data_IF_417168749228
#
_entry.id   IF_417168749228
#
_cell.length_a   1.000
_cell.length_b   1.000
_cell.length_c   1.000
_cell.angle_alpha   90.00
_cell.angle_beta   90.00
_cell.angle_gamma   90.00
#
_symmetry.space_group_name_H-M   'P 1'
#
loop_
_entity.id
_entity.type
_entity.pdbx_description
1 polymer ?
#
# COMPACT_ATOMS: atom_id res chain seq x y z
N UNK A 1 -4.77 -14.34 6.91
CA UNK A 1 -3.55 -14.27 6.04
C UNK A 1 -4.11 -12.81 5.34
N UNK A 2 -3.50 -11.80 5.35
CA UNK A 2 -3.77 -10.43 4.69
C UNK A 2 -2.89 -10.84 3.02
N UNK A 3 -3.82 -10.28 1.62
CA UNK A 3 -3.09 -10.14 0.88
C UNK A 3 -2.34 -9.00 0.19
N UNK A 4 -1.56 -8.55 -0.13
CA UNK A 4 -0.43 -7.42 -0.48
C UNK A 4 -0.74 -7.87 -2.02
N UNK A 5 -2.05 -6.65 -2.75
CA UNK A 5 -1.71 -7.02 -4.55
C UNK A 5 -0.58 -5.80 -4.89
N UNK A 6 -0.24 -5.00 -4.34
CA UNK A 6 0.98 -4.15 -4.86
C UNK A 6 2.18 -3.85 -4.03
N UNK A 7 3.46 -3.33 -4.30
CA UNK A 7 4.98 -3.58 -3.45
C UNK A 7 5.74 -2.85 -3.87
N UNK A 8 6.32 -1.26 -3.90
CA UNK A 8 6.78 -0.25 -4.97
C UNK A 8 8.37 -0.69 -4.38
N UNK A 9 8.60 -1.95 -5.35
CA UNK A 9 10.55 -2.12 -4.70
C UNK A 9 11.30 -1.22 -4.89
N UNK A 10 11.08 -0.14 -5.84
CA UNK A 10 11.92 0.83 -6.17
C UNK A 10 12.23 2.15 -4.55
N UNK A 11 10.86 2.42 -4.33
CA UNK A 11 10.72 2.94 -2.67
C UNK A 11 11.28 2.69 -1.89
N UNK A 12 10.56 1.48 -1.86
CA UNK A 12 10.75 0.81 -0.42
C UNK A 12 12.17 0.05 -0.35
N UNK A 13 13.00 -0.23 -1.61
CA UNK A 13 14.59 0.01 -1.53
C UNK A 13 15.09 1.30 -1.29
N UNK A 14 14.47 1.92 -1.95
CA UNK A 14 15.46 3.84 -1.58
C UNK A 14 15.11 4.17 -0.20
N UNK A 15 13.74 3.70 0.60
CA UNK A 15 13.36 4.30 1.86
C UNK A 15 14.33 2.89 2.75
N UNK A 16 14.43 2.01 2.44
CA UNK A 16 15.29 1.18 3.46
C UNK A 16 16.66 1.20 3.08
N UNK A 17 17.28 1.78 2.29
CA UNK A 17 18.82 2.24 2.18
C UNK A 17 19.22 3.28 2.98
N UNK A 18 17.84 3.63 3.67
CA UNK A 18 17.92 5.20 4.51
C UNK A 18 17.94 5.18 5.72
N UNK A 19 17.75 3.66 6.42
CA UNK A 19 17.76 2.62 7.14
C UNK A 19 18.94 2.71 7.79
N UNK A 20 18.98 2.70 8.97
CA UNK A 20 20.31 1.99 9.78
C UNK A 20 19.89 0.56 10.43
N UNK A 21 20.50 -0.33 9.22
CA UNK A 21 19.96 -2.05 9.87
C UNK A 21 20.25 -2.17 11.32
N UNK A 22 20.86 -1.48 12.59
CA UNK A 22 20.79 -2.45 13.71
C UNK A 22 19.63 -1.25 14.69
N UNK A 23 19.50 -0.03 14.08
CA UNK A 23 18.21 0.74 14.49
C UNK A 23 16.59 0.74 14.55
N UNK A 24 16.63 -0.41 13.36
CA UNK A 24 15.10 -0.68 13.55
C UNK A 24 14.66 -1.43 14.31
N UNK A 25 15.57 -2.75 14.47
CA UNK A 25 15.37 -3.50 15.74
C UNK A 25 15.03 -3.48 17.22
N UNK A 26 16.17 -2.51 17.63
CA UNK A 26 16.32 -1.75 18.81
C UNK A 26 14.78 -0.81 19.40
N UNK A 27 14.96 0.05 18.10
CA UNK A 27 14.04 1.09 18.36
C UNK A 27 12.09 0.67 18.28
N UNK A 28 12.34 -0.79 17.50
CA UNK A 28 10.78 -1.43 17.95
C UNK A 28 10.77 -1.78 19.40
N UNK A 29 11.20 -2.65 20.00
CA UNK A 29 11.86 -2.86 21.51
C UNK A 29 11.46 -1.62 22.40
N UNK A 30 11.99 -0.79 21.97
CA UNK A 30 11.70 0.50 23.23
C UNK A 30 10.30 0.88 22.69
N UNK A 31 9.81 1.66 21.67
CA UNK A 31 8.82 1.72 21.92
C UNK A 31 7.55 1.16 22.39
N UNK A 32 7.90 0.05 21.51
CA UNK A 32 6.66 -0.90 22.44
C UNK A 32 6.58 -0.89 23.83
N UNK A 33 7.61 -0.71 24.71
CA UNK A 33 7.56 -0.64 25.70
C UNK A 33 6.94 0.70 26.25
N UNK A 34 7.12 2.15 25.83
CA UNK A 34 6.92 3.09 26.24
C UNK A 34 5.01 3.44 25.71
N UNK A 35 4.76 2.83 24.49
CA UNK A 35 3.41 3.32 23.95
C UNK A 35 2.44 2.28 24.66
N UNK A 36 2.99 1.71 25.95
CA UNK A 36 1.56 0.37 26.44
C UNK A 36 0.82 0.98 27.26
N UNK A 37 0.99 2.74 27.06
CA UNK A 37 0.17 3.52 28.24
C UNK A 37 -1.10 4.45 27.42
N UNK A 38 -0.77 4.22 26.56
CA UNK A 38 -2.14 5.58 25.90
C UNK A 38 -2.62 4.64 24.80
N UNK A 39 -3.87 4.26 25.09
CA UNK A 39 -5.13 3.61 24.82
C UNK A 39 -6.39 5.21 24.02
N UNK A 40 -5.61 5.69 23.00
CA UNK A 40 -7.40 6.32 22.29
C UNK A 40 -7.17 6.14 20.86
N UNK A 41 -8.32 6.19 20.38
CA UNK A 41 -8.90 5.79 19.26
C UNK A 41 -8.27 6.69 18.18
N UNK A 42 -7.16 6.79 17.42
CA UNK A 42 -6.85 7.39 16.67
C UNK A 42 -6.89 6.19 15.30
N UNK A 43 -8.02 6.50 14.48
CA UNK A 43 -8.35 6.10 12.81
C UNK A 43 -6.36 6.04 12.04
N UNK A 44 -5.51 5.27 12.84
CA UNK A 44 -4.44 5.51 11.94
C UNK A 44 -3.49 4.45 11.75
N UNK A 45 -2.53 3.82 10.99
CA UNK A 45 -1.77 3.45 10.89
C UNK A 45 -0.69 3.19 12.25
N UNK A 46 -1.04 2.63 13.40
CA UNK A 46 0.30 2.67 14.46
C UNK A 46 0.71 1.28 14.37
N UNK A 47 1.81 1.54 15.17
CA UNK A 47 2.99 0.77 15.36
C UNK A 47 2.59 -0.80 15.87
N UNK A 48 1.78 -1.08 16.57
CA UNK A 48 1.01 -2.39 17.10
C UNK A 48 0.14 -3.09 15.75
N UNK A 49 -0.52 -1.63 14.86
CA UNK A 49 -1.23 -2.13 13.39
C UNK A 49 -0.26 -2.74 13.06
N UNK A 50 1.10 -1.97 12.45
CA UNK A 50 1.89 -2.84 11.50
C UNK A 50 2.81 -3.74 12.27
N UNK A 51 2.52 -3.98 13.54
CA UNK A 51 3.44 -5.17 13.79
C UNK A 51 2.29 -6.83 14.04
N UNK A 52 0.51 -6.07 14.27
CA UNK A 52 0.21 -7.64 14.01
C UNK A 52 -0.18 -7.78 12.09
N UNK A 53 -0.17 -6.60 11.50
CA UNK A 53 -0.14 -7.10 9.82
C UNK A 53 1.08 -8.08 9.36
N UNK A 54 1.80 -7.74 10.20
CA UNK A 54 3.21 -8.73 9.31
C UNK A 54 2.90 -10.47 9.95
N UNK A 55 2.54 -9.67 11.93
CA UNK A 55 2.37 -11.27 12.17
C UNK A 55 1.49 -12.34 12.08
N UNK A 56 0.50 -11.33 11.15
CA UNK A 56 -0.75 -12.44 10.71
C UNK A 56 -0.49 -13.27 9.43
N UNK A 57 0.74 -13.16 9.04
CA UNK A 57 1.38 -14.19 7.78
C UNK A 57 0.71 -12.84 6.69
N UNK A 58 1.47 -12.06 5.67
CA UNK A 58 1.41 -11.71 4.44
C UNK A 58 1.42 -12.37 3.35
N UNK A 59 0.79 -12.58 2.74
CA UNK A 59 0.96 -13.46 1.20
C UNK A 59 1.06 -11.99 0.19
N UNK A 60 1.97 -12.27 -1.01
CA UNK A 60 1.81 -11.79 -2.11
C UNK A 60 1.87 -12.64 -3.52
N UNK A 61 1.14 -12.60 -4.07
CA UNK A 61 1.19 -12.94 -5.42
C UNK A 61 0.95 -15.11 -5.15
N UNK A 62 1.12 -15.60 -6.16
CA UNK A 62 0.44 -16.93 -6.27
C UNK A 62 1.46 -17.82 -5.56
N UNK A 63 1.29 -18.77 -4.46
CA UNK A 63 1.97 -19.77 -5.05
C UNK A 63 3.00 -20.90 -5.59
N UNK A 64 2.21 -20.64 -6.95
CA UNK A 64 3.09 -21.52 -7.74
C UNK A 64 4.09 -20.94 -8.67
N UNK A 65 4.16 -19.73 -8.00
CA UNK A 65 5.69 -18.65 -9.19
C UNK A 65 6.81 -19.40 -8.46
N UNK A 66 7.84 -19.46 -9.06
CA UNK A 66 9.32 -20.29 -9.73
C UNK A 66 10.24 -19.61 -7.87
N UNK A 67 10.53 -20.20 -7.31
CA UNK A 67 11.27 -20.50 -5.80
C UNK A 67 11.66 -19.21 -5.88
N UNK A 68 12.58 -18.82 -6.43
CA UNK A 68 13.67 -17.46 -6.53
C UNK A 68 12.63 -16.01 -6.86
N UNK A 69 11.78 -15.72 -7.15
CA UNK A 69 10.90 -14.62 -6.95
C UNK A 69 10.03 -15.25 -5.68
N UNK A 70 9.52 -16.08 -5.10
CA UNK A 70 9.28 -16.19 -3.93
C UNK A 70 10.36 -15.54 -2.82
N UNK A 71 11.03 -16.22 -3.02
CA UNK A 71 12.21 -15.79 -1.92
C UNK A 71 12.17 -13.92 -2.19
N UNK A 72 12.60 -13.51 -3.17
CA UNK A 72 12.27 -11.59 -3.01
C UNK A 72 11.32 -11.23 -3.22
N UNK A 73 10.23 -11.81 -3.01
CA UNK A 73 9.24 -11.40 -2.99
C UNK A 73 9.09 -11.12 -1.25
N UNK A 74 9.37 -12.35 -0.10
CA UNK A 74 9.20 -12.14 1.12
C UNK A 74 9.99 -10.94 1.64
N UNK A 75 11.54 -11.31 1.20
CA UNK A 75 12.67 -9.95 1.71
C UNK A 75 12.23 -8.57 1.22
N UNK A 76 11.02 -7.96 -0.02
CA UNK A 76 10.59 -7.38 0.16
C UNK A 76 9.24 -7.20 0.81
N UNK A 77 8.36 -7.97 1.96
CA UNK A 77 7.63 -7.75 2.56
C UNK A 77 8.69 -7.36 3.60
N UNK A 78 9.32 -7.89 4.03
CA UNK A 78 10.15 -7.30 5.32
C UNK A 78 10.84 -6.29 5.54
N UNK A 79 11.49 -5.88 4.39
CA UNK A 79 12.23 -4.68 3.72
C UNK A 79 11.09 -2.83 4.31
N UNK A 80 9.86 -3.98 3.32
CA UNK A 80 8.26 -2.85 3.69
C UNK A 80 8.50 -3.01 4.93
N UNK A 81 8.02 -4.06 5.60
CA UNK A 81 8.19 -3.54 7.79
C UNK A 81 9.21 -2.50 7.92
N UNK A 82 10.20 -3.10 7.77
CA UNK A 82 11.34 -2.19 8.63
C UNK A 82 11.33 -0.71 8.15
N UNK A 83 10.97 -0.30 6.94
CA UNK A 83 10.21 1.23 6.54
C UNK A 83 8.79 1.52 6.74
N UNK A 84 8.04 0.98 7.45
CA UNK A 84 6.83 1.58 7.97
C UNK A 84 6.49 1.56 9.46
N UNK A 85 7.59 0.53 10.12
CA UNK A 85 8.05 0.90 11.48
C UNK A 85 8.48 2.26 11.39
N UNK A 86 9.72 2.40 11.11
CA UNK A 86 10.42 3.56 10.61
C UNK A 86 9.69 5.00 10.40
N UNK A 87 8.64 4.70 9.36
CA UNK A 87 8.36 5.77 9.37
C UNK A 87 7.39 6.59 10.47
N UNK A 88 6.42 5.24 10.95
CA UNK A 88 5.63 5.87 12.04
C UNK A 88 6.52 5.43 13.61
N UNK A 89 7.91 5.75 13.71
CA UNK A 89 8.84 5.79 14.45
C UNK A 89 9.31 7.46 15.02
N UNK A 90 9.53 7.92 13.21
CA UNK A 90 9.95 9.69 12.99
C UNK A 90 8.96 9.93 13.17
N UNK A 91 7.57 10.13 13.41
CA UNK A 91 6.64 10.88 12.61
C UNK A 91 5.67 10.72 13.88
N UNK A 92 5.68 9.60 14.67
CA UNK A 92 4.25 9.07 15.21
C UNK A 92 3.61 8.24 14.20
N UNK A 93 2.54 7.67 14.88
CA UNK A 93 1.51 7.12 14.36
C UNK A 93 0.96 7.60 12.78
N UNK A 94 1.18 6.52 11.60
CA UNK A 94 1.09 7.67 10.47
C UNK A 94 -0.58 8.04 10.28
N UNK A 95 -0.92 8.97 10.42
CA UNK A 95 -2.13 9.87 10.24
C UNK A 95 -2.94 9.00 9.01
N UNK A 96 -4.37 8.49 9.37
CA UNK A 96 -5.36 8.99 8.08
C UNK A 96 -5.59 9.91 7.12
N UNK A 97 -5.55 10.08 6.31
CA UNK A 97 -5.16 11.32 5.23
C UNK A 97 -6.94 12.04 5.15
N UNK A 98 -8.03 11.06 5.99
CA UNK A 98 -9.67 11.78 6.24
C UNK A 98 -9.29 12.95 7.18
N UNK A 99 -8.32 12.19 8.53
CA UNK A 99 -8.38 12.74 9.67
C UNK A 99 -7.23 14.06 9.92
N UNK A 100 -6.16 13.86 8.64
CA UNK A 100 -5.18 14.87 8.63
C UNK A 100 -5.65 16.34 7.98
N UNK A 101 -6.60 16.00 6.59
CA UNK A 101 -7.04 17.00 5.86
C UNK A 101 -8.29 17.74 6.52
N UNK A 102 -9.16 17.09 7.51
CA UNK A 102 -10.10 17.21 8.62
C UNK A 102 -9.32 18.41 9.70
N UNK A 103 -7.98 18.27 10.60
CA UNK A 103 -7.08 18.77 11.57
C UNK A 103 -5.62 19.74 10.56
N UNK A 104 -6.07 19.55 9.33
CA UNK A 104 -5.31 20.67 8.51
C UNK A 104 -3.66 20.21 9.12
N UNK A 105 -3.34 19.06 9.53
CA UNK A 105 -1.92 18.25 9.79
C UNK A 105 -1.45 18.12 8.24
N UNK A 106 0.07 18.38 8.29
CA UNK A 106 0.90 17.97 7.08
C UNK A 106 1.74 17.09 7.67
N UNK A 107 1.86 16.53 6.42
CA UNK A 107 2.81 15.14 7.10
C UNK A 107 3.45 14.36 5.36
N UNK A 108 4.38 13.95 5.33
CA UNK A 108 4.53 13.21 4.01
C UNK A 108 4.38 11.90 3.97
N UNK A 109 3.86 11.28 5.05
CA UNK A 109 3.43 9.64 4.81
C UNK A 109 1.78 10.23 5.62
N UNK A 110 0.92 9.07 4.39
CA UNK A 110 -0.27 8.94 5.39
C UNK A 110 -0.92 7.24 5.04
N UNK A 111 -2.09 7.06 6.01
CA UNK A 111 -2.86 6.06 5.48
C UNK A 111 -3.98 6.32 5.42
N UNK A 112 -4.58 5.20 4.21
CA UNK A 112 -5.92 5.08 3.34
C UNK A 112 -6.21 3.89 3.77
N UNK A 113 -7.58 3.64 4.05
CA UNK A 113 -8.09 2.47 3.73
C UNK A 113 -9.46 2.68 3.00
N UNK A 114 -9.98 2.78 1.82
CA UNK A 114 -11.07 2.72 0.84
C UNK A 114 -11.05 2.54 -0.17
N UNK A 115 -11.90 2.63 -1.31
CA UNK A 115 -12.34 2.09 -1.98
C UNK A 115 -11.77 2.60 -3.80
N UNK A 116 -10.82 2.01 -4.14
CA UNK A 116 -10.16 2.06 -5.22
C UNK A 116 -10.92 1.70 -6.71
N UNK A 117 -10.79 2.73 -8.00
CA UNK A 117 -10.80 1.85 -8.74
C UNK A 117 -9.64 2.57 -9.70
N UNK A 118 -8.98 2.56 -11.17
CA UNK A 118 -8.35 2.86 -11.79
C UNK A 118 -9.33 3.85 -13.02
N UNK A 119 -8.11 5.18 -13.08
CA UNK A 119 -8.49 6.22 -13.54
C UNK A 119 -8.87 6.22 -14.90
N UNK A 120 -8.25 5.65 -15.49
CA UNK A 120 -8.25 5.70 -17.43
C UNK A 120 -7.98 4.24 -17.41
N UNK A 121 -9.07 3.52 -18.10
CA UNK A 121 -8.47 2.06 -18.35
C UNK A 121 -7.19 1.79 -19.29
N UNK A 122 -6.76 0.29 -18.64
CA UNK A 122 -5.53 -0.12 -19.21
C UNK A 122 -6.01 -0.54 -20.44
N UNK A 123 -5.81 -0.25 -21.85
CA UNK A 123 -5.86 -0.85 -22.71
C UNK A 123 -4.61 -1.72 -23.24
N UNK A 124 -4.23 -3.31 -23.09
CA UNK A 124 -3.22 -4.28 -23.54
C UNK A 124 -2.04 -3.82 -22.32
N UNK A 125 -2.14 -4.03 -21.11
CA UNK A 125 -1.50 -3.94 -20.10
C UNK A 125 0.38 -4.43 -20.62
N UNK A 126 1.50 -3.56 -20.20
CA UNK A 126 2.33 -3.93 -20.03
C UNK A 126 2.79 -3.57 -19.32
N UNK A 127 4.28 -4.21 -18.37
CA UNK A 127 4.79 -4.26 -17.14
C UNK A 127 5.35 -2.61 -16.98
N UNK A 128 5.53 -1.79 -18.19
CA UNK A 128 6.85 -0.33 -18.12
C UNK A 128 5.19 0.33 -17.59
N UNK A 129 4.21 -0.11 -17.68
CA UNK A 129 2.87 1.37 -17.92
C UNK A 129 2.68 1.58 -16.43
N UNK A 130 2.29 2.75 -16.14
CA UNK A 130 2.45 3.50 -14.51
C UNK A 130 0.97 3.72 -14.71
N UNK A 131 -0.26 3.23 -13.80
CA UNK A 131 -1.66 2.97 -13.78
C UNK A 131 -1.98 4.45 -12.72
N UNK A 132 -2.76 4.94 -12.67
CA UNK A 132 -3.37 5.88 -11.28
C UNK A 132 -4.70 5.06 -10.84
N UNK A 133 -4.63 5.27 -9.69
CA UNK A 133 -5.64 4.44 -8.75
C UNK A 133 -6.63 5.99 -8.34
N UNK A 134 -7.36 5.97 -8.44
CA UNK A 134 -8.45 7.02 -7.55
C UNK A 134 -9.25 6.55 -7.04
N UNK A 135 -9.60 7.24 -5.60
CA UNK A 135 -10.91 7.36 -4.75
C UNK A 135 -11.11 8.45 -4.32
N UNK A 136 -12.17 8.42 -4.20
CA UNK A 136 -13.13 9.54 -3.28
C UNK A 136 -13.09 9.95 -2.02
N UNK A 137 -12.68 10.56 -1.32
CA UNK A 137 -12.87 10.91 0.12
C UNK A 137 -13.55 12.64 0.76
N UNK A 138 -14.18 12.81 1.89
CA UNK A 138 -14.30 13.72 2.29
C UNK A 138 -14.53 15.03 1.12
N UNK A 139 -15.12 14.95 -0.16
CA UNK A 139 -15.22 16.20 -1.28
C UNK A 139 -13.76 16.00 -2.13
N UNK A 140 -13.04 15.25 -2.02
CA UNK A 140 -11.77 15.09 -2.79
C UNK A 140 -11.16 13.96 -3.67
N UNK A 141 -10.36 14.29 -4.19
CA UNK A 141 -9.78 13.00 -5.07
C UNK A 141 -8.46 12.43 -4.32
N UNK A 142 -7.99 11.29 -4.04
CA UNK A 142 -6.60 11.10 -3.85
C UNK A 142 -6.83 9.64 -5.29
N UNK A 143 -5.24 9.95 -5.81
CA UNK A 143 -4.92 9.85 -7.17
C UNK A 143 -3.52 9.06 -6.56
N UNK A 144 -3.23 7.99 -7.20
CA UNK A 144 -2.20 7.14 -6.33
C UNK A 144 -1.30 6.32 -7.94
N UNK A 145 -0.23 6.96 -8.10
CA UNK A 145 0.49 6.19 -9.26
C UNK A 145 1.26 5.04 -8.75
N UNK A 146 0.59 4.25 -9.67
CA UNK A 146 1.50 2.70 -9.19
C UNK A 146 2.00 2.10 -10.40
N UNK A 147 2.86 1.79 -10.66
CA UNK A 147 3.94 0.66 -11.83
C UNK A 147 2.93 -0.46 -12.10
N UNK A 148 2.64 -1.19 -12.96
CA UNK A 148 1.89 -1.73 -13.51
C UNK A 148 2.79 -3.41 -12.74
N UNK A 149 4.48 -3.68 -13.28
CA UNK A 149 5.26 -4.34 -12.88
C UNK A 149 5.40 -5.00 -11.73
N UNK A 150 4.56 -4.16 -10.07
CA UNK A 150 4.68 -4.47 -8.75
C UNK A 150 3.07 -4.78 -8.66
N UNK A 151 2.30 -5.01 -9.37
CA UNK A 151 0.87 -5.50 -8.91
C UNK A 151 1.27 -7.36 -9.04
N UNK A 152 0.16 -7.54 -8.25
CA UNK A 152 0.66 -9.64 -7.37
C UNK A 152 0.79 -10.55 -8.63
N UNK A 153 0.56 -9.95 -9.93
CA UNK A 153 0.96 -11.01 -11.00
C UNK A 153 2.05 -10.38 -11.88
N UNK A 154 3.54 -11.06 -11.75
CA UNK A 154 4.71 -10.53 -12.96
C UNK A 154 4.49 -10.62 -13.79
N UNK A 155 4.85 -10.20 -14.89
CA UNK A 155 5.05 -10.41 -16.21
C UNK A 155 5.53 -11.81 -16.50
N UNK A 156 5.22 -12.32 -17.71
CA UNK A 156 5.40 -13.27 -18.42
C UNK A 156 6.88 -13.46 -18.93
N UNK A 157 7.23 -14.12 -19.16
CA UNK A 157 8.91 -14.39 -19.62
C UNK A 157 8.93 -13.53 -21.01
N UNK A 158 7.55 -12.98 -21.68
CA UNK A 158 8.06 -12.41 -22.91
C UNK A 158 7.71 -10.67 -22.49
N UNK A 159 7.58 -10.16 -21.15
CA UNK A 159 6.95 -8.97 -20.42
C UNK A 159 5.47 -8.27 -20.62
N UNK A 160 4.40 -9.70 -20.89
CA UNK A 160 3.30 -9.48 -21.22
C UNK A 160 2.42 -9.24 -19.72
N UNK A 161 1.44 -9.01 -19.43
CA UNK A 161 1.17 -8.82 -17.85
C UNK A 161 -0.21 -9.35 -18.55
N UNK A 162 -0.56 -10.61 -18.13
CA UNK A 162 -1.77 -11.55 -17.82
C UNK A 162 -2.50 -11.11 -16.65
N UNK A 163 -3.58 -10.26 -17.04
CA UNK A 163 -4.37 -9.86 -16.11
C UNK A 163 -5.63 -11.20 -16.06
N UNK A 164 -5.91 -11.55 -15.03
CA UNK A 164 -6.78 -12.48 -14.98
C UNK A 164 -7.81 -11.98 -14.57
N UNK A 165 -9.03 -12.77 -14.81
CA UNK A 165 -10.28 -11.92 -14.67
C UNK A 165 -11.03 -10.78 -13.83
N UNK A 166 -10.32 -11.26 -12.27
CA UNK A 166 -10.78 -10.35 -11.49
C UNK A 166 -9.09 -9.08 -11.92
N UNK A 167 -8.69 -8.87 -11.84
CA UNK A 167 -7.77 -7.84 -12.13
C UNK A 167 -7.65 -7.35 -13.36
N UNK A 168 -8.17 -7.90 -15.09
CA UNK A 168 -8.76 -7.44 -15.72
C UNK A 168 -9.80 -6.54 -15.55
N UNK A 169 -10.90 -7.00 -15.17
CA UNK A 169 -12.31 -5.80 -14.44
C UNK A 169 -11.91 -4.70 -13.76
N UNK A 170 -10.56 -5.22 -13.06
CA UNK A 170 -10.03 -3.85 -12.15
C UNK A 170 -9.16 -2.74 -12.79
N UNK A 171 -8.69 -3.25 -13.74
CA UNK A 171 -7.66 -2.49 -14.52
C UNK A 171 -8.78 -2.08 -15.90
N UNK A 172 -9.48 -2.93 -16.26
CA UNK A 172 -10.35 -1.85 -17.18
C UNK A 172 -11.44 -1.01 -16.71
N UNK A 173 -11.39 -0.76 -15.44
CA UNK A 173 -12.24 0.23 -14.17
C UNK A 173 -13.49 -0.02 -14.24
N UNK A 174 -13.94 -1.11 -14.73
CA UNK A 174 -15.12 -2.20 -14.61
C UNK A 174 -15.01 -3.00 -13.15
N UNK A 175 -14.27 -2.78 -11.96
CA UNK A 175 -14.70 -2.97 -10.66
C UNK A 175 -13.72 -1.82 -9.57
N UNK A 176 -14.53 -1.91 -8.75
CA UNK A 176 -13.48 -1.30 -7.55
C UNK A 176 -13.23 -2.28 -6.59
N UNK A 177 -12.67 -2.10 -5.74
CA UNK A 177 -11.76 -2.57 -4.50
C UNK A 177 -11.14 -2.06 -3.65
N UNK A 178 -11.83 -2.32 -2.52
CA UNK A 178 -11.08 -1.61 -1.17
C UNK A 178 -9.96 -2.08 -0.87
N UNK A 179 -8.82 -1.19 -0.64
CA UNK A 179 -7.63 -1.42 -0.23
C UNK A 179 -7.06 -0.61 0.69
N UNK A 180 -6.16 -0.95 1.54
CA UNK A 180 -5.23 -0.18 2.79
C UNK A 180 -3.83 0.16 2.18
N UNK A 181 -3.38 0.81 2.49
CA UNK A 181 -2.21 1.47 1.86
C UNK A 181 -1.50 2.37 2.60
N UNK A 182 -0.29 2.58 2.99
CA UNK A 182 0.22 4.03 3.24
C UNK A 182 0.95 4.84 1.93
N UNK A 183 0.80 5.75 1.71
CA UNK A 183 1.52 6.31 0.41
C UNK A 183 2.51 7.49 0.92
N UNK A 184 2.89 7.92 -0.10
CA UNK A 184 3.84 9.17 0.29
C UNK A 184 3.21 10.10 -0.61
N UNK A 185 2.82 11.53 0.30
CA UNK A 185 2.20 12.61 -0.59
C UNK A 185 3.17 13.36 -1.78
N UNK A 186 3.14 13.32 -2.72
CA UNK A 186 3.67 13.98 -3.75
C UNK A 186 2.95 15.47 -4.14
N UNK A 187 2.01 15.81 -3.71
CA UNK A 187 1.03 16.96 -3.70
C UNK A 187 -0.52 17.04 -3.59
N UNK A 188 -0.71 18.38 -3.50
CA UNK A 188 -2.02 18.80 -3.70
C UNK A 188 -2.65 19.83 -4.51
N UNK A 189 -3.38 19.73 -5.66
CA UNK A 189 -4.06 20.50 -6.58
C UNK A 189 -4.96 20.72 -6.80
N UNK A 190 -5.85 21.88 -6.15
CA UNK A 190 -7.24 21.45 -5.78
C UNK A 190 -8.05 21.15 -5.02
N UNK A 191 -9.04 19.99 -5.55
CA UNK A 191 -9.20 18.90 -4.92
C UNK A 191 -8.70 17.77 -4.14
N UNK A 192 -7.68 17.75 -5.54
CA UNK A 192 -6.59 16.03 -5.78
C UNK A 192 -5.43 16.39 -4.93
N UNK A 193 -5.64 14.77 -4.23
CA UNK A 193 -4.53 14.47 -2.93
C UNK A 193 -3.78 13.91 -4.00
N UNK A 194 -2.40 14.05 -4.74
CA UNK A 194 -1.56 13.19 -5.21
C UNK A 194 -0.79 12.35 -4.93
N UNK A 195 -0.71 11.22 -4.76
CA UNK A 195 -0.06 10.40 -4.26
C UNK A 195 1.11 9.20 -4.76
N UNK A 196 1.91 8.53 -4.31
CA UNK A 196 2.30 6.79 -4.62
C UNK A 196 2.32 6.38 -3.26
N UNK A 197 1.67 4.85 -3.58
CA UNK A 197 1.31 4.04 -2.68
C UNK A 197 2.74 3.40 -2.30
N UNK A 198 3.33 2.67 -0.91
CA UNK A 198 4.48 2.31 -0.57
C UNK A 198 4.02 0.62 -0.72
N UNK A 199 2.92 0.09 -0.42
CA UNK A 199 1.76 -0.92 -0.59
C UNK A 199 0.45 -0.76 -1.06
N UNK A 200 -0.10 -1.38 -1.69
CA UNK A 200 -1.55 -1.84 -1.45
C UNK A 200 -1.98 -3.28 -0.77
N UNK A 201 -2.84 -3.22 -0.03
CA UNK A 201 -3.09 -4.48 0.86
C UNK A 201 -4.84 -4.40 0.58
N UNK A 202 -5.04 -5.92 -0.47
CA UNK A 202 -6.34 -6.20 -0.58
C UNK A 202 -7.30 -6.52 1.06
N UNK A 203 -8.23 -5.48 1.49
CA UNK A 203 -8.84 -5.71 2.19
C UNK A 203 -9.83 -7.20 2.43
N UNK A 204 -9.82 -8.19 3.41
CA UNK A 204 -10.68 -9.73 2.91
C UNK A 204 -11.98 -8.75 3.82
N UNK A 205 -12.52 -7.82 3.58
CA UNK A 205 -13.33 -7.39 4.58
C UNK A 205 -15.05 -6.60 2.96
N UNK A 206 -14.65 -6.77 2.12
CA UNK A 206 -15.50 -6.89 0.81
C UNK A 206 -15.19 -7.49 -0.71
N UNK A 207 -15.27 -8.32 -1.12
CA UNK A 207 -15.49 -8.96 -2.25
C UNK A 207 -17.50 -9.19 -2.16
N UNK A 208 -17.85 -8.04 -2.20
CA UNK A 208 -19.46 -7.37 -2.47
C UNK A 208 -19.54 -7.61 -4.03
N UNK A 209 -20.08 -8.67 -4.71
CA UNK A 209 -20.31 -8.57 -6.16
C UNK A 209 -22.00 -7.69 -5.97
N UNK A 210 -21.44 -6.78 -7.14
CA UNK A 210 -22.72 -5.27 -7.11
C UNK A 210 -21.53 -4.31 -7.48
N UNK A 211 -21.94 -3.41 -8.86
CA UNK A 211 -23.14 -3.20 -9.93
C UNK A 211 -22.89 -4.04 -11.40
N UNK A 212 -22.96 -4.64 -11.73
CA UNK A 212 -23.40 -3.91 -13.41
C UNK A 212 -24.31 -3.65 -13.60
N UNK A 213 -24.71 -2.52 -14.18
CA UNK A 213 -25.97 -1.81 -14.61
C UNK A 213 -25.56 -2.39 -16.27
#
# INVERSE_FOLDING_TARGET
MDYICYISRTKVDSLHAQLDPERSSEFTEQVISEQSGVRDLRMGLSLGNILSLFNGGLTYGRKNVIQRERTVKLAYIDKLRDVLLTIAADHGDVPDIREAISSGQSGTYYFYDGPFRIEIPVENPTSADIVTLRSSFCGRTLLLDCSLRFFSEGPEPDGTFLLHSGNYRFFAGQLQMRMSTVFALLGVQGTDVVGTPLYLQLSSANLSPGAAL
#
